data_IF_095410997838
#
_entry.id   IF_095410997838
#
_cell.length_a   1.000
_cell.length_b   1.000
_cell.length_c   1.000
_cell.angle_alpha   90.00
_cell.angle_beta   90.00
_cell.angle_gamma   90.00
#
_symmetry.space_group_name_H-M   'P 1'
#
loop_
_entity.id
_entity.type
_entity.pdbx_description
1 polymer ?
#
# COMPACT_ATOMS: atom_id res chain seq x y z
N UNK A 1 6.40 88.18 -33.40
CA UNK A 1 6.90 86.26 -33.53
C UNK A 1 6.56 85.70 -32.82
N UNK A 2 5.87 84.55 -33.16
CA UNK A 2 5.52 83.30 -33.08
C UNK A 2 4.81 82.80 -31.39
N UNK A 3 4.08 82.35 -30.45
CA UNK A 3 3.42 80.79 -31.71
C UNK A 3 1.94 80.59 -31.22
N UNK A 4 1.53 79.86 -32.41
CA UNK A 4 0.64 79.45 -32.19
C UNK A 4 0.22 78.24 -31.64
N UNK A 5 -0.85 78.69 -30.61
CA UNK A 5 -1.43 76.92 -29.80
C UNK A 5 -2.25 76.33 -30.75
N UNK A 6 -1.39 74.72 -30.42
CA UNK A 6 -2.14 73.40 -31.19
C UNK A 6 -4.00 73.45 -30.98
N UNK A 7 -4.46 73.81 -32.12
CA UNK A 7 -5.84 73.14 -31.86
C UNK A 7 -6.17 71.80 -31.98
N UNK A 8 -6.50 71.76 -30.38
CA UNK A 8 -7.04 70.39 -29.47
C UNK A 8 -7.88 70.07 -30.62
N UNK A 9 -8.19 69.11 -31.56
CA UNK A 9 -8.85 68.34 -32.23
C UNK A 9 -10.05 67.53 -31.76
N UNK A 10 -11.21 68.40 -31.02
CA UNK A 10 -12.62 68.44 -30.33
C UNK A 10 -13.01 66.77 -30.25
N UNK A 11 -12.54 65.81 -29.82
CA UNK A 11 -13.08 64.69 -29.59
C UNK A 11 -14.54 64.42 -29.44
N UNK A 12 -15.34 63.73 -30.73
CA UNK A 12 -16.38 64.14 -30.53
C UNK A 12 -17.02 62.86 -29.53
N UNK A 13 -17.81 63.91 -28.48
CA UNK A 13 -18.34 63.16 -27.43
C UNK A 13 -19.23 62.45 -27.67
N UNK A 14 -19.08 61.14 -27.59
CA UNK A 14 -19.50 60.18 -27.69
C UNK A 14 -21.18 59.69 -26.70
N UNK A 15 -22.53 60.39 -27.24
CA UNK A 15 -23.37 60.12 -26.31
C UNK A 15 -23.56 58.87 -25.14
N UNK A 16 -23.41 58.34 -24.45
CA UNK A 16 -23.41 56.95 -23.49
C UNK A 16 -24.67 56.43 -24.15
N UNK A 17 -24.38 55.22 -24.61
CA UNK A 17 -25.63 54.44 -24.96
C UNK A 17 -26.37 54.17 -23.62
N UNK A 18 -27.57 54.26 -23.64
CA UNK A 18 -28.41 53.87 -22.73
C UNK A 18 -28.21 52.30 -22.23
N UNK A 19 -27.09 52.37 -20.99
CA UNK A 19 -27.02 50.55 -20.40
C UNK A 19 -27.89 50.36 -19.61
N UNK A 20 -29.10 49.52 -20.00
CA UNK A 20 -30.52 48.85 -19.15
C UNK A 20 -30.02 48.44 -18.19
N UNK A 21 -28.84 47.78 -17.87
CA UNK A 21 -28.66 47.39 -16.53
C UNK A 21 -28.26 47.96 -15.05
N UNK A 22 -28.33 47.42 -14.40
CA UNK A 22 -28.26 48.24 -12.65
C UNK A 22 -27.19 47.15 -12.54
N UNK A 23 -25.75 48.35 -12.80
CA UNK A 23 -24.56 47.98 -11.74
C UNK A 23 -24.81 47.46 -10.26
N UNK A 24 -23.75 46.40 -9.56
CA UNK A 24 -23.93 46.29 -7.84
C UNK A 24 -23.15 48.08 -7.64
N UNK A 25 -23.57 48.34 -6.29
CA UNK A 25 -23.15 49.61 -5.58
C UNK A 25 -21.78 49.33 -5.21
N UNK A 26 -21.12 50.55 -5.45
CA UNK A 26 -19.25 50.44 -4.96
C UNK A 26 -19.12 52.10 -4.31
N UNK A 27 -19.03 51.50 -3.07
CA UNK A 27 -18.37 52.36 -1.75
C UNK A 27 -18.25 51.85 -1.07
N UNK A 28 -16.47 52.86 -1.74
CA UNK A 28 -15.64 52.25 -0.75
C UNK A 28 -15.36 52.76 1.24
N UNK A 29 -16.58 53.81 1.35
CA UNK A 29 -16.24 54.06 2.67
C UNK A 29 -17.46 53.31 3.64
N UNK A 30 -17.79 51.90 2.58
CA UNK A 30 -19.26 51.46 3.41
C UNK A 30 -18.73 51.11 4.47
N UNK A 31 -18.74 51.01 6.01
CA UNK A 31 -19.02 50.93 7.09
C UNK A 31 -19.49 49.31 7.16
N UNK A 32 -18.53 48.13 7.34
CA UNK A 32 -18.75 46.66 7.90
C UNK A 32 -19.35 46.91 9.58
N UNK A 33 -20.47 46.19 9.93
CA UNK A 33 -21.45 46.20 11.25
C UNK A 33 -22.02 44.72 11.10
N UNK A 34 -21.75 43.55 12.19
CA UNK A 34 -20.56 43.57 12.73
C UNK A 34 -19.24 43.94 11.91
N UNK A 35 -17.77 43.87 12.58
CA UNK A 35 -16.79 44.09 12.02
C UNK A 35 -16.43 42.56 11.78
N UNK A 36 -16.09 41.98 10.36
CA UNK A 36 -15.82 40.95 10.27
C UNK A 36 -14.50 40.26 10.96
N UNK A 37 -14.18 39.13 11.06
CA UNK A 37 -13.35 38.10 11.36
C UNK A 37 -12.13 38.27 10.55
N UNK A 38 -10.57 38.20 10.86
CA UNK A 38 -9.96 37.74 10.08
C UNK A 38 -9.89 36.54 9.29
N UNK A 39 -10.99 35.78 9.59
CA UNK A 39 -11.40 34.38 9.56
C UNK A 39 -12.30 34.71 7.96
N UNK A 40 -13.20 35.25 8.29
CA UNK A 40 -13.89 35.44 7.43
C UNK A 40 -13.48 36.18 6.01
N UNK A 41 -12.41 36.55 5.90
CA UNK A 41 -11.79 37.29 4.99
C UNK A 41 -10.72 35.99 4.21
N UNK A 42 -10.87 34.84 4.74
CA UNK A 42 -9.85 34.06 4.36
C UNK A 42 -10.27 32.58 4.17
N UNK A 43 -10.68 32.08 2.73
CA UNK A 43 -11.14 31.01 2.42
C UNK A 43 -10.84 29.57 3.07
N UNK A 44 -11.23 28.58 3.37
CA UNK A 44 -11.30 27.83 3.70
C UNK A 44 -10.11 26.98 3.96
N UNK A 45 -9.55 26.52 1.86
CA UNK A 45 -9.00 25.92 1.45
C UNK A 45 -7.04 27.39 0.92
N UNK A 46 -6.80 28.05 1.81
CA UNK A 46 -6.03 29.19 1.50
C UNK A 46 -4.70 28.83 2.01
N UNK A 47 -3.70 28.93 1.22
CA UNK A 47 -2.27 28.26 1.88
C UNK A 47 -2.08 28.88 3.42
N UNK A 48 -2.29 29.99 3.80
CA UNK A 48 -1.88 30.55 4.98
C UNK A 48 -2.87 29.77 6.13
N UNK A 49 -4.09 29.17 5.97
CA UNK A 49 -4.53 28.62 7.04
C UNK A 49 -3.71 26.87 7.00
N UNK A 50 -3.52 26.29 5.95
CA UNK A 50 -2.76 25.46 6.05
C UNK A 50 -0.87 25.53 6.88
N UNK A 51 -0.84 26.54 6.25
CA UNK A 51 0.91 27.19 7.29
C UNK A 51 0.38 27.66 8.74
N UNK A 52 -0.60 27.79 9.28
CA UNK A 52 -0.78 27.93 10.71
C UNK A 52 -0.91 26.49 11.25
N UNK A 53 -2.11 25.45 10.72
CA UNK A 53 -2.21 24.11 10.91
C UNK A 53 -0.89 23.40 11.38
N UNK A 54 0.07 23.42 10.19
CA UNK A 54 1.23 22.89 10.09
C UNK A 54 2.02 23.20 11.55
N UNK A 55 2.48 24.56 11.95
CA UNK A 55 2.91 25.01 12.43
C UNK A 55 2.37 24.88 14.02
N UNK A 56 1.23 25.05 14.11
CA UNK A 56 0.49 24.71 15.63
C UNK A 56 1.02 22.89 16.05
N UNK A 57 0.55 22.25 14.86
CA UNK A 57 -0.18 21.10 15.38
C UNK A 57 0.90 19.81 14.59
N UNK A 58 1.74 20.36 13.54
CA UNK A 58 2.80 19.29 13.29
C UNK A 58 4.21 19.33 13.40
N UNK A 59 4.64 20.70 13.31
CA UNK A 59 6.27 20.89 13.53
C UNK A 59 6.81 21.28 14.79
N UNK A 60 7.97 20.40 14.96
CA UNK A 60 8.47 20.21 16.52
C UNK A 60 8.51 21.84 16.40
N UNK A 61 8.51 22.70 17.25
CA UNK A 61 9.25 24.19 18.00
C UNK A 61 10.03 23.81 19.19
N UNK A 62 10.21 22.58 19.82
CA UNK A 62 10.71 22.65 21.10
C UNK A 62 12.08 23.27 21.33
N UNK A 63 12.84 23.32 20.34
CA UNK A 63 13.82 24.01 20.28
C UNK A 63 14.38 26.05 20.42
N UNK A 64 12.79 26.24 20.07
CA UNK A 64 12.69 27.67 20.13
C UNK A 64 12.09 28.48 20.83
N UNK A 65 11.19 28.29 21.90
CA UNK A 65 11.31 28.47 23.27
C UNK A 65 12.37 28.22 24.37
N UNK A 66 13.27 27.49 23.77
CA UNK A 66 14.30 27.25 25.09
C UNK A 66 15.33 28.14 24.95
N UNK A 67 15.60 29.06 24.18
CA UNK A 67 16.55 29.81 23.71
C UNK A 67 15.97 31.20 24.43
N UNK A 68 14.64 31.00 24.86
CA UNK A 68 14.37 32.51 25.47
C UNK A 68 14.36 32.03 27.19
N UNK A 69 15.52 32.52 28.12
CA UNK A 69 15.54 31.85 28.83
C UNK A 69 15.69 33.52 29.60
N UNK A 70 15.62 34.79 29.37
CA UNK A 70 16.09 35.67 30.03
C UNK A 70 14.68 36.75 30.56
N UNK A 71 14.59 36.57 31.42
CA UNK A 71 13.24 37.64 32.49
C UNK A 71 13.36 39.04 32.06
N UNK A 72 14.13 39.54 31.77
CA UNK A 72 13.72 41.03 31.43
C UNK A 72 14.08 41.64 30.03
N UNK A 73 13.19 42.43 29.54
CA UNK A 73 13.12 43.04 27.98
C UNK A 73 11.68 43.02 27.94
N UNK A 74 11.45 43.74 26.88
CA UNK A 74 10.14 43.83 26.13
C UNK A 74 9.73 42.13 26.06
N UNK A 75 8.41 41.72 26.07
CA UNK A 75 7.98 40.68 25.52
C UNK A 75 8.02 40.21 24.41
N UNK A 76 8.97 39.19 23.86
CA UNK A 76 9.28 38.54 22.64
C UNK A 76 7.83 38.13 21.86
N UNK A 77 7.76 38.14 20.34
CA UNK A 77 6.30 37.78 20.16
C UNK A 77 6.48 36.19 20.15
N UNK A 78 5.31 35.78 19.69
CA UNK A 78 5.12 34.60 20.01
C UNK A 78 5.98 33.48 18.94
N UNK A 79 6.88 32.20 19.08
CA UNK A 79 7.28 31.57 18.18
C UNK A 79 6.74 30.84 16.69
N UNK A 80 5.31 30.54 17.10
CA UNK A 80 4.62 30.37 15.78
C UNK A 80 4.06 31.11 15.51
N UNK A 81 4.16 32.27 15.67
CA UNK A 81 4.19 33.40 14.77
C UNK A 81 4.74 34.14 13.47
N UNK A 82 6.34 34.38 14.55
CA UNK A 82 7.24 34.39 13.45
C UNK A 82 7.90 33.23 12.49
N UNK A 83 7.27 32.02 12.64
CA UNK A 83 7.77 30.59 12.27
C UNK A 83 6.59 30.83 11.13
N UNK A 84 5.14 31.04 11.18
CA UNK A 84 3.98 31.00 10.42
C UNK A 84 4.49 32.36 9.33
N UNK A 85 5.08 33.44 9.63
CA UNK A 85 5.66 34.32 8.80
C UNK A 85 6.58 34.08 7.28
N UNK A 86 7.79 33.34 8.50
CA UNK A 86 8.58 32.62 7.72
C UNK A 86 8.60 31.72 6.88
N UNK A 87 7.93 30.95 7.03
CA UNK A 87 7.18 29.90 6.25
C UNK A 87 6.20 30.52 4.58
N UNK A 88 5.46 31.20 5.41
CA UNK A 88 4.60 31.66 4.07
C UNK A 88 5.00 32.40 3.32
N UNK A 89 5.96 33.58 3.96
CA UNK A 89 6.66 34.50 3.24
C UNK A 89 7.64 33.66 2.25
N UNK A 90 8.34 32.53 2.50
CA UNK A 90 9.44 31.69 1.97
C UNK A 90 8.58 30.98 0.72
N UNK A 91 7.38 30.74 1.33
CA UNK A 91 6.40 29.76 -0.12
C UNK A 91 5.93 30.66 -1.02
N UNK A 92 5.29 32.11 -0.55
CA UNK A 92 4.82 32.90 -1.53
C UNK A 92 5.95 34.04 -2.26
N UNK A 93 7.22 33.79 -2.01
CA UNK A 93 8.11 34.64 -2.49
C UNK A 93 8.45 36.00 -1.45
N UNK A 94 7.89 35.90 -0.54
CA UNK A 94 8.59 37.35 0.21
C UNK A 94 9.12 37.32 1.19
N UNK A 95 10.79 37.24 0.74
CA UNK A 95 11.52 36.36 1.86
C UNK A 95 12.05 37.68 2.39
N UNK A 96 12.24 38.66 1.65
CA UNK A 96 12.62 40.28 2.82
C UNK A 96 11.66 40.54 4.14
N UNK A 97 12.91 40.51 5.30
CA UNK A 97 11.86 41.21 6.24
C UNK A 97 11.08 42.37 6.25
N UNK A 98 11.65 43.12 5.34
CA UNK A 98 11.20 44.49 4.65
C UNK A 98 9.45 44.24 4.34
N UNK A 99 9.71 43.35 3.65
CA UNK A 99 8.31 43.03 2.71
C UNK A 99 7.54 42.30 3.60
N UNK A 100 7.90 41.31 4.22
CA UNK A 100 7.25 41.02 5.51
C UNK A 100 6.70 41.68 6.24
N UNK A 101 7.17 42.54 6.63
CA UNK A 101 6.69 43.96 7.77
C UNK A 101 5.35 44.63 6.68
N UNK A 102 5.67 45.28 6.03
CA UNK A 102 4.65 45.87 5.04
C UNK A 102 3.44 44.71 4.74
N UNK A 103 4.12 43.62 4.44
CA UNK A 103 2.57 42.56 4.24
C UNK A 103 1.53 42.24 5.36
N UNK A 104 2.38 41.88 6.35
CA UNK A 104 1.47 41.98 7.71
C UNK A 104 0.47 43.47 8.37
N UNK A 105 0.56 44.33 7.04
CA UNK A 105 -0.02 45.85 6.95
C UNK A 105 -1.13 45.20 6.08
N UNK A 106 -1.03 45.12 4.71
CA UNK A 106 -1.38 45.46 3.27
C UNK A 106 -2.34 43.79 2.77
N UNK A 107 -1.86 43.00 3.80
CA UNK A 107 -2.46 41.48 3.27
C UNK A 107 -2.95 40.21 3.64
N UNK A 108 -4.08 40.06 3.91
CA UNK A 108 -5.16 39.49 4.81
C UNK A 108 -4.44 38.04 5.12
N UNK A 109 -3.63 37.62 4.25
CA UNK A 109 -3.27 36.42 4.56
C UNK A 109 -2.06 36.64 5.98
N UNK A 110 -1.26 37.57 5.72
CA UNK A 110 -0.32 37.85 6.45
C UNK A 110 -0.50 38.41 7.85
N UNK A 111 -1.88 38.98 7.91
CA UNK A 111 -2.55 39.65 9.19
C UNK A 111 -3.01 38.56 9.93
N UNK A 112 -4.14 37.30 9.46
CA UNK A 112 -4.40 36.11 9.86
C UNK A 112 -3.29 35.64 10.31
N UNK A 113 -1.61 35.15 10.50
CA UNK A 113 -0.57 34.43 10.39
C UNK A 113 0.12 35.33 11.39
N UNK A 114 -0.09 36.87 11.48
CA UNK A 114 0.39 37.28 12.68
C UNK A 114 -0.81 37.99 13.82
N UNK A 115 -2.00 37.43 13.66
CA UNK A 115 -3.24 37.54 14.91
C UNK A 115 -3.30 39.35 14.56
N UNK A 116 -3.34 39.69 13.15
CA UNK A 116 -3.37 41.54 13.37
C UNK A 116 -2.15 41.86 14.13
N UNK A 117 -0.60 41.39 14.28
CA UNK A 117 0.23 41.94 14.77
C UNK A 117 0.75 42.13 13.50
N UNK A 118 2.23 43.27 13.74
CA UNK A 118 2.54 43.85 12.46
C UNK A 118 4.05 43.91 13.26
N UNK A 119 5.25 42.61 13.29
CA UNK A 119 6.15 42.55 13.64
C UNK A 119 7.09 43.44 13.09
N UNK A 120 8.26 44.30 13.49
CA UNK A 120 9.10 44.94 12.98
C UNK A 120 10.50 44.15 11.93
N UNK A 121 11.09 44.73 11.10
CA UNK A 121 11.89 43.96 10.41
C UNK A 121 13.17 43.10 10.98
N UNK A 122 13.56 44.37 11.82
CA UNK A 122 14.10 44.28 12.95
C UNK A 122 13.93 43.07 13.68
N UNK A 123 13.10 42.43 14.15
CA UNK A 123 12.69 41.57 15.17
C UNK A 123 12.17 40.65 14.10
N UNK A 124 12.00 40.69 12.58
CA UNK A 124 11.65 39.19 11.87
C UNK A 124 13.68 38.46 11.75
N UNK A 125 13.78 39.74 11.47
CA UNK A 125 15.32 39.40 10.85
C UNK A 125 16.10 38.68 12.17
N UNK A 126 16.26 39.61 13.66
CA UNK A 126 16.71 38.63 14.69
C UNK A 126 16.20 37.30 15.20
N UNK A 127 14.98 37.29 15.15
CA UNK A 127 14.46 35.73 14.93
C UNK A 127 15.18 34.59 13.74
N UNK A 128 14.92 35.11 12.84
CA UNK A 128 15.51 34.67 11.49
C UNK A 128 16.97 33.84 11.97
N UNK A 129 17.54 34.79 12.51
CA UNK A 129 19.30 34.66 12.82
C UNK A 129 19.11 34.11 13.79
N UNK A 130 18.69 34.14 15.14
CA UNK A 130 18.59 33.31 16.47
C UNK A 130 18.38 32.00 16.14
N UNK A 131 16.85 31.57 15.43
CA UNK A 131 16.55 30.03 15.24
C UNK A 131 17.51 29.43 13.77
N UNK A 132 18.26 29.87 13.30
CA UNK A 132 18.60 29.27 12.18
C UNK A 132 19.09 27.69 11.58
N UNK A 133 19.58 27.29 13.02
CA UNK A 133 19.94 25.96 13.44
C UNK A 133 18.59 24.51 13.45
N UNK A 134 17.62 25.22 14.04
CA UNK A 134 16.78 25.13 14.25
C UNK A 134 15.90 25.12 13.05
N UNK A 135 15.71 25.95 12.46
CA UNK A 135 14.92 26.15 11.16
C UNK A 135 15.62 25.71 9.97
N UNK A 136 17.05 25.05 10.20
CA UNK A 136 17.70 24.12 9.15
C UNK A 136 16.63 22.69 9.12
N UNK A 137 16.72 22.63 10.66
CA UNK A 137 16.22 20.95 10.90
C UNK A 137 14.48 21.04 10.23
N UNK A 138 13.68 22.02 10.28
CA UNK A 138 12.09 21.88 9.27
C UNK A 138 12.69 21.33 8.24
N UNK A 139 13.77 21.34 7.08
CA UNK A 139 14.34 20.52 6.24
C UNK A 139 14.33 19.24 6.31
N UNK A 140 14.50 18.55 7.26
CA UNK A 140 14.38 17.02 7.97
C UNK A 140 13.39 16.79 8.33
N UNK A 141 12.35 17.55 9.18
CA UNK A 141 10.95 17.54 9.37
C UNK A 141 10.27 16.95 7.86
N UNK A 142 10.18 18.28 7.12
CA UNK A 142 9.35 18.38 5.36
C UNK A 142 9.19 17.01 5.38
N UNK A 143 10.85 16.05 5.06
CA UNK A 143 11.30 14.80 4.43
C UNK A 143 10.97 13.86 4.99
N UNK A 144 10.09 13.80 6.18
CA UNK A 144 9.65 13.04 6.93
C UNK A 144 8.30 12.96 6.88
N UNK A 145 7.64 13.81 7.06
CA UNK A 145 6.47 14.08 6.68
C UNK A 145 5.92 13.41 5.35
N UNK A 146 6.92 14.27 4.50
CA UNK A 146 6.47 13.40 2.53
C UNK A 146 6.94 11.74 2.91
N UNK A 147 7.34 11.39 3.62
CA UNK A 147 7.61 9.74 3.81
C UNK A 147 6.47 9.20 4.42
N UNK A 148 5.83 9.54 5.23
CA UNK A 148 4.40 9.90 6.16
C UNK A 148 3.73 9.56 5.31
N UNK A 149 3.22 10.59 4.63
CA UNK A 149 2.23 10.74 3.17
C UNK A 149 2.01 9.35 2.39
N UNK A 150 3.91 9.16 1.96
CA UNK A 150 3.23 7.91 0.86
C UNK A 150 3.16 6.82 1.43
N UNK A 151 3.34 6.57 2.83
CA UNK A 151 2.81 5.26 3.52
C UNK A 151 1.97 5.80 3.74
N UNK A 152 1.39 6.06 4.04
CA UNK A 152 -0.54 6.52 4.27
C UNK A 152 -1.18 6.28 2.90
N UNK A 153 -0.68 6.54 1.99
CA UNK A 153 -1.23 6.95 0.52
C UNK A 153 -1.46 5.20 0.11
N UNK A 154 0.02 4.34 0.29
CA UNK A 154 0.10 2.59 -0.02
C UNK A 154 -0.53 2.24 1.02
N UNK A 155 -1.01 2.35 2.29
CA UNK A 155 -1.87 1.87 3.26
C UNK A 155 -3.22 1.98 2.56
N UNK A 156 -3.91 3.23 2.13
CA UNK A 156 -4.86 3.13 1.49
C UNK A 156 -5.36 2.93 0.24
N UNK A 157 -4.33 2.92 -0.62
CA UNK A 157 -4.16 2.05 -2.13
C UNK A 157 -4.24 0.80 -1.48
N UNK A 158 -3.67 0.32 -0.79
CA UNK A 158 -3.91 -1.13 -0.57
C UNK A 158 -5.77 -2.06 -0.44
N UNK A 159 -5.68 -1.10 0.98
CA UNK A 159 -6.88 -1.01 1.37
C UNK A 159 -8.24 -1.13 0.50
N UNK A 160 -8.14 -0.24 -0.93
CA UNK A 160 -8.83 -0.27 -1.87
C UNK A 160 -8.65 -1.00 -2.67
N UNK A 161 -7.42 -1.49 -3.24
CA UNK A 161 -7.29 -2.62 -3.85
C UNK A 161 -8.24 -4.19 -3.59
N UNK A 162 -7.78 -4.18 -1.97
CA UNK A 162 -8.25 -5.54 -1.07
C UNK A 162 -10.26 -5.45 -1.57
N UNK A 163 -10.92 -3.95 -0.92
CA UNK A 163 -11.82 -3.95 -0.98
C UNK A 163 -12.88 -3.92 -2.79
N UNK A 164 -11.79 -3.73 -3.43
CA UNK A 164 -12.41 -3.57 -4.99
C UNK A 164 -12.21 -5.45 -5.07
N UNK A 165 -11.46 -6.24 -5.18
CA UNK A 165 -10.94 -7.40 -5.04
C UNK A 165 -12.36 -8.08 -4.50
N UNK A 166 -12.73 -8.32 -3.52
CA UNK A 166 -13.80 -8.81 -2.65
C UNK A 166 -14.58 -8.63 -3.13
N UNK A 167 -15.60 -7.26 -3.51
CA UNK A 167 -16.58 -6.90 -4.10
C UNK A 167 -16.83 -7.19 -5.75
N UNK A 168 -15.61 -7.56 -6.50
CA UNK A 168 -16.03 -8.14 -7.48
C UNK A 168 -15.93 -9.43 -7.56
N UNK A 169 -15.50 -10.56 -6.52
CA UNK A 169 -15.24 -11.66 -6.73
C UNK A 169 -16.75 -11.98 -6.25
N UNK A 170 -17.54 -11.32 -5.08
CA UNK A 170 -18.84 -11.37 -4.66
C UNK A 170 -19.99 -10.88 -5.79
N UNK A 171 -19.62 -10.37 -6.31
CA UNK A 171 -20.38 -9.63 -7.42
C UNK A 171 -20.38 -11.24 -8.57
N UNK A 172 -19.16 -10.83 -8.92
CA UNK A 172 -18.94 -12.74 -9.66
C UNK A 172 -19.61 -14.12 -9.20
N UNK A 173 -19.76 -13.98 -7.99
CA UNK A 173 -20.53 -15.28 -6.96
C UNK A 173 -21.76 -14.98 -7.40
N UNK A 174 -22.54 -13.90 -7.22
CA UNK A 174 -24.01 -13.43 -7.25
C UNK A 174 -24.45 -13.65 -8.76
N UNK A 175 -23.73 -13.31 -9.91
CA UNK A 175 -23.61 -13.45 -11.38
C UNK A 175 -23.52 -14.60 -11.89
N UNK A 176 -22.92 -16.05 -10.95
CA UNK A 176 -22.99 -17.58 -11.37
C UNK A 176 -24.05 -17.60 -11.09
N UNK A 177 -24.44 -17.29 -9.61
CA UNK A 177 -25.50 -17.91 -8.93
C UNK A 177 -26.90 -17.64 -9.62
N UNK A 178 -27.09 -16.50 -10.37
CA UNK A 178 -28.36 -15.58 -11.31
C UNK A 178 -28.23 -16.38 -12.67
N UNK A 179 -27.03 -16.68 -12.99
CA UNK A 179 -27.24 -16.95 -14.64
C UNK A 179 -27.23 -15.71 -15.90
N UNK A 180 -26.48 -14.98 -14.97
CA UNK A 180 -26.47 -13.61 -15.75
C UNK A 180 -24.39 -12.95 -15.72
N UNK A 181 -24.64 -12.57 -16.89
CA UNK A 181 -22.76 -11.99 -17.39
C UNK A 181 -23.25 -10.90 -17.18
N UNK A 182 -22.39 -9.63 -16.35
CA UNK A 182 -22.41 -8.46 -16.76
C UNK A 182 -20.89 -8.07 -15.74
N UNK A 183 -19.81 -7.73 -16.60
CA UNK A 183 -18.55 -7.28 -16.70
C UNK A 183 -18.84 -5.82 -16.14
N UNK A 184 -19.45 -4.80 -16.58
CA UNK A 184 -19.66 -3.63 -15.96
C UNK A 184 -20.32 -3.39 -14.26
N UNK A 185 -20.83 -4.28 -14.19
CA UNK A 185 -22.00 -4.37 -12.97
C UNK A 185 -20.51 -4.87 -11.80
N UNK A 186 -19.76 -5.57 -12.63
CA UNK A 186 -18.30 -6.34 -11.47
C UNK A 186 -17.33 -5.42 -11.48
N UNK A 187 -17.13 -4.41 -12.00
CA UNK A 187 -16.27 -3.14 -12.45
C UNK A 187 -16.92 -1.80 -11.43
N UNK A 188 -18.27 -2.04 -11.39
CA UNK A 188 -18.77 -0.76 -10.78
C UNK A 188 -19.10 -0.33 -8.93
N UNK A 189 -18.99 -1.88 -8.91
CA UNK A 189 -18.99 -2.70 -7.50
C UNK A 189 -17.39 -2.56 -6.92
N UNK A 190 -16.82 -2.80 -7.84
CA UNK A 190 -15.33 -2.90 -7.41
C UNK A 190 -14.89 -1.44 -7.30
N UNK A 191 -15.36 -0.22 -7.93
CA UNK A 191 -14.37 1.33 -7.77
C UNK A 191 -15.71 1.71 -6.41
N UNK A 192 -16.88 1.11 -6.57
CA UNK A 192 -17.65 1.60 -5.52
C UNK A 192 -17.27 1.03 -4.17
N UNK A 193 -16.73 -0.18 -3.65
CA UNK A 193 -15.79 -0.32 -2.67
C UNK A 193 -14.97 0.09 -2.79
N UNK A 194 -13.95 0.48 -3.32
CA UNK A 194 -12.40 0.94 -3.38
C UNK A 194 -12.50 2.44 -2.72
N UNK A 195 -13.78 3.23 -3.38
CA UNK A 195 -13.80 4.70 -2.90
C UNK A 195 -14.40 4.99 -1.52
N UNK A 196 -14.91 4.20 -0.81
CA UNK A 196 -15.19 3.77 0.30
C UNK A 196 -14.24 3.35 1.21
N UNK A 197 -13.22 2.35 0.61
CA UNK A 197 -11.95 1.79 1.67
C UNK A 197 -11.51 2.48 2.56
N UNK A 198 -11.34 2.07 3.71
CA UNK A 198 -10.56 3.02 4.91
C UNK A 198 -9.62 1.83 5.34
N UNK A 199 -8.35 2.34 5.53
CA UNK A 199 -7.57 1.35 5.88
C UNK A 199 -7.78 0.80 7.33
N UNK A 200 -7.65 -0.54 7.94
CA UNK A 200 -7.33 -1.02 9.33
C UNK A 200 -6.44 -0.03 10.05
N UNK A 201 -7.08 0.28 11.41
CA UNK A 201 -6.01 1.10 12.09
C UNK A 201 -4.73 0.48 12.48
N UNK A 202 -4.38 -1.07 12.54
CA UNK A 202 -3.11 -1.55 12.77
C UNK A 202 -2.49 -2.10 11.22
N UNK A 203 -3.24 -1.14 10.21
CA UNK A 203 -2.14 -1.50 8.98
C UNK A 203 -0.89 -1.02 9.34
N UNK A 204 -0.26 -1.49 8.32
CA UNK A 204 0.95 -1.02 8.77
C UNK A 204 2.13 -1.10 7.10
N UNK A 205 2.71 -0.49 6.86
CA UNK A 205 3.35 -0.48 5.74
C UNK A 205 4.59 -1.04 6.25
N UNK A 206 5.53 -1.26 5.38
CA UNK A 206 7.07 -1.91 5.36
C UNK A 206 7.78 -0.61 4.35
N UNK A 207 8.66 0.37 5.12
CA UNK A 207 9.44 1.47 4.30
C UNK A 207 10.63 1.10 3.53
N UNK A 208 10.97 0.15 3.61
CA UNK A 208 12.48 -0.39 3.31
C UNK A 208 11.75 -1.86 1.88
N UNK A 209 10.53 -2.69 1.93
CA UNK A 209 10.41 -3.13 0.64
C UNK A 209 8.75 -3.00 1.04
N UNK A 210 8.05 -2.24 0.28
CA UNK A 210 6.70 -1.92 0.55
C UNK A 210 5.71 -3.44 0.13
N UNK A 211 5.98 -4.19 -0.65
CA UNK A 211 5.18 -5.41 -1.18
C UNK A 211 5.03 -6.17 0.12
N UNK A 212 6.39 -6.96 0.46
CA UNK A 212 6.35 -8.05 1.83
C UNK A 212 5.25 -7.88 2.81
N UNK A 213 5.00 -8.59 3.75
CA UNK A 213 4.00 -8.81 4.63
C UNK A 213 4.29 -9.47 5.85
N UNK A 214 3.89 -8.82 6.91
CA UNK A 214 3.89 -9.37 8.32
C UNK A 214 2.91 -10.75 8.32
N UNK A 215 3.60 -11.76 8.45
CA UNK A 215 3.52 -13.54 8.44
C UNK A 215 4.12 -14.26 10.11
N UNK A 216 3.21 -15.15 9.72
CA UNK A 216 3.43 -15.98 11.26
C UNK A 216 4.50 -16.74 10.80
N UNK A 217 5.91 -16.97 11.27
CA UNK A 217 6.93 -18.08 11.11
C UNK A 217 6.67 -19.44 11.73
N UNK A 218 6.97 -20.42 11.14
CA UNK A 218 6.85 -21.93 12.10
C UNK A 218 7.30 -21.91 13.45
N UNK A 219 8.26 -20.80 14.17
CA UNK A 219 8.58 -20.51 15.00
C UNK A 219 7.67 -20.05 15.75
N UNK A 220 6.50 -19.45 15.61
CA UNK A 220 5.33 -18.28 16.09
C UNK A 220 5.81 -17.20 16.22
N UNK A 221 7.13 -16.73 15.57
CA UNK A 221 7.36 -15.43 15.81
C UNK A 221 6.36 -15.17 14.15
N UNK A 222 5.79 -13.37 14.54
CA UNK A 222 5.64 -12.83 13.12
C UNK A 222 6.86 -11.93 12.93
N UNK A 223 6.95 -12.32 11.44
CA UNK A 223 8.42 -12.12 10.61
C UNK A 223 7.82 -11.17 8.95
N UNK A 224 8.67 -10.11 8.65
CA UNK A 224 8.24 -9.59 7.15
C UNK A 224 8.89 -10.59 6.09
N UNK A 225 7.96 -10.73 5.29
CA UNK A 225 8.27 -12.25 4.60
C UNK A 225 7.21 -12.22 3.43
N UNK A 226 7.76 -13.13 2.23
CA UNK A 226 7.05 -13.68 1.49
C UNK A 226 6.52 -15.04 1.65
N UNK A 227 5.69 -15.61 1.36
CA UNK A 227 5.02 -17.21 1.60
C UNK A 227 5.63 -18.08 0.14
N UNK A 228 6.32 -18.08 0.10
CA UNK A 228 7.14 -19.28 -0.73
C UNK A 228 6.26 -20.98 -1.36
N UNK A 229 6.05 -20.90 -2.53
CA UNK A 229 5.38 -22.08 -2.97
C UNK A 229 6.30 -22.75 -3.73
N UNK A 230 6.16 -24.29 -3.54
CA UNK A 230 6.60 -24.64 -4.43
C UNK A 230 6.10 -26.11 -5.15
N UNK A 231 6.00 -27.00 -6.10
CA UNK A 231 5.78 -28.35 -6.37
C UNK A 231 6.51 -29.13 -6.42
N UNK A 232 6.75 -30.03 -5.90
CA UNK A 232 7.44 -31.33 -5.78
C UNK A 232 7.63 -32.45 -6.87
N UNK A 233 8.62 -32.74 -7.62
CA UNK A 233 8.12 -34.82 -7.98
C UNK A 233 8.82 -35.40 -6.78
N UNK A 234 7.90 -36.84 -6.71
CA UNK A 234 8.10 -37.32 -5.75
C UNK A 234 9.11 -38.43 -6.21
N UNK A 235 9.65 -38.79 -7.04
CA UNK A 235 10.93 -39.83 -7.65
C UNK A 235 12.50 -39.18 -7.15
N UNK A 236 12.21 -37.56 -7.85
CA UNK A 236 13.55 -37.62 -7.94
C UNK A 236 13.84 -35.68 -6.50
N UNK A 237 12.91 -35.70 -6.17
CA UNK A 237 12.87 -34.25 -5.32
C UNK A 237 12.61 -33.66 -6.15
N UNK A 238 12.31 -33.35 -7.69
CA UNK A 238 12.80 -32.07 -8.94
C UNK A 238 11.45 -31.07 -8.80
N UNK A 239 11.97 -29.84 -8.78
CA UNK A 239 11.08 -28.54 -8.40
C UNK A 239 10.46 -28.17 -9.59
N UNK A 240 9.20 -28.74 -9.57
CA UNK A 240 8.50 -28.73 -11.24
C UNK A 240 7.73 -27.22 -11.16
N UNK A 241 7.07 -26.87 -9.96
CA UNK A 241 6.55 -25.50 -10.18
C UNK A 241 6.97 -24.48 -8.87
N UNK A 242 7.39 -23.23 -9.03
CA UNK A 242 7.97 -22.14 -7.77
C UNK A 242 7.09 -20.84 -7.97
N UNK A 243 6.76 -20.48 -6.92
CA UNK A 243 6.41 -18.81 -6.86
C UNK A 243 6.21 -18.62 -5.27
N UNK A 244 5.94 -17.59 -5.20
CA UNK A 244 6.00 -16.49 -3.94
C UNK A 244 4.52 -15.55 -3.84
N UNK A 245 3.88 -15.53 -3.16
CA UNK A 245 2.88 -14.75 -2.51
C UNK A 245 2.71 -13.74 -1.43
N UNK A 246 2.39 -12.63 -1.58
CA UNK A 246 2.21 -11.98 -0.43
C UNK A 246 0.83 -12.39 0.52
N UNK A 247 -0.02 -13.66 0.15
CA UNK A 247 -0.85 -13.97 1.17
C UNK A 247 -0.07 -14.74 2.33
N UNK A 248 -0.48 -14.52 3.40
CA UNK A 248 -0.06 -15.31 4.84
C UNK A 248 -1.29 -17.19 4.34
N UNK A 249 -1.87 -17.10 3.89
CA UNK A 249 -2.95 -18.49 3.39
C UNK A 249 -2.37 -19.36 2.05
N UNK A 250 -2.22 -20.74 2.73
CA UNK A 250 -1.61 -21.26 0.95
C UNK A 250 -2.78 -21.68 0.59
N UNK A 251 -4.24 -21.39 0.74
CA UNK A 251 -5.56 -21.91 -0.26
C UNK A 251 -5.18 -21.19 -1.45
N UNK A 252 -5.11 -19.89 -1.56
CA UNK A 252 -5.09 -19.42 -3.22
C UNK A 252 -4.17 -19.87 -4.10
N UNK A 253 -3.26 -20.93 -4.08
CA UNK A 253 -1.76 -21.58 -4.97
C UNK A 253 -2.40 -22.56 -5.21
N UNK A 254 -3.29 -23.22 -4.77
CA UNK A 254 -3.30 -24.56 -4.69
C UNK A 254 -3.77 -24.65 -6.53
N UNK A 255 -4.48 -24.20 -7.03
CA UNK A 255 -4.66 -24.45 -8.75
C UNK A 255 -3.49 -23.78 -9.42
N UNK A 256 -3.18 -22.37 -9.33
CA UNK A 256 -2.08 -21.35 -10.02
C UNK A 256 -0.60 -22.44 -9.97
N UNK A 257 -0.50 -23.14 -8.35
CA UNK A 257 0.97 -24.01 -8.68
C UNK A 257 1.01 -25.30 -9.66
N UNK A 258 -0.39 -25.65 -9.43
CA UNK A 258 -0.39 -27.28 -10.06
C UNK A 258 -0.51 -26.87 -11.58
N UNK A 259 -1.14 -25.64 -12.24
CA UNK A 259 -1.02 -25.20 -13.61
C UNK A 259 -0.09 -24.86 -14.55
N UNK A 260 0.78 -24.33 -13.35
CA UNK A 260 2.52 -23.77 -13.63
C UNK A 260 2.85 -25.28 -13.23
N UNK A 261 3.10 -26.50 -12.60
CA UNK A 261 3.76 -27.63 -13.09
C UNK A 261 3.14 -28.24 -14.24
N UNK A 262 2.34 -27.88 -14.66
CA UNK A 262 1.33 -28.54 -15.59
C UNK A 262 2.05 -28.27 -16.87
N UNK A 263 1.86 -26.24 -17.21
CA UNK A 263 2.81 -26.06 -18.26
C UNK A 263 4.14 -26.04 -18.48
N UNK A 264 4.61 -25.95 -17.30
CA UNK A 264 6.14 -26.73 -17.23
C UNK A 264 6.92 -27.72 -17.17
N UNK A 265 5.96 -29.33 -17.06
CA UNK A 265 6.04 -30.15 -17.67
C UNK A 265 5.68 -31.12 -19.01
N UNK A 266 4.78 -30.24 -19.12
CA UNK A 266 3.82 -30.39 -20.51
C UNK A 266 2.57 -31.46 -19.80
N UNK A 267 2.52 -31.97 -19.15
CA UNK A 267 1.40 -33.06 -18.33
C UNK A 267 1.15 -32.37 -17.14
N UNK A 268 -0.16 -33.10 -16.86
CA UNK A 268 -0.76 -33.04 -15.50
C UNK A 268 -0.34 -34.40 -14.63
N UNK A 269 0.17 -33.92 -12.94
CA UNK A 269 -0.20 -34.94 -12.41
C UNK A 269 -0.75 -35.96 -11.91
N UNK A 270 -0.43 -37.29 -12.13
CA UNK A 270 -1.41 -38.33 -11.79
C UNK A 270 -2.19 -38.32 -10.29
N UNK A 271 -1.48 -37.46 -9.24
CA UNK A 271 -1.67 -37.71 -7.97
C UNK A 271 -1.02 -36.15 -7.16
N UNK A 272 -1.90 -35.65 -6.67
CA UNK A 272 -1.72 -34.46 -5.88
C UNK A 272 -1.49 -34.86 -3.94
N UNK A 273 -0.74 -34.72 -3.74
CA UNK A 273 -0.70 -34.63 -2.25
C UNK A 273 -0.43 -33.06 -1.38
N UNK A 274 -1.20 -32.13 -0.84
CA UNK A 274 -1.76 -30.83 -0.52
C UNK A 274 -1.80 -30.84 1.09
N UNK A 275 -1.03 -29.83 2.07
CA UNK A 275 -1.22 -29.86 2.96
C UNK A 275 -2.52 -29.54 3.35
N UNK A 276 -2.86 -29.55 4.58
CA UNK A 276 -4.21 -29.10 5.39
C UNK A 276 -4.10 -27.05 5.20
N UNK A 277 -2.92 -26.39 4.89
CA UNK A 277 -3.14 -25.22 4.98
C UNK A 277 -4.02 -24.91 3.60
N UNK A 278 -4.20 -25.81 2.57
CA UNK A 278 -4.59 -25.51 1.36
C UNK A 278 -6.28 -26.16 1.47
N UNK A 279 -6.76 -26.52 2.36
CA UNK A 279 -8.13 -26.76 2.95
C UNK A 279 -9.14 -26.26 2.49
N UNK A 280 -10.02 -25.81 0.83
CA UNK A 280 -10.85 -24.81 1.02
C UNK A 280 -12.09 -25.31 0.57
N UNK A 281 -13.64 -24.98 0.47
CA UNK A 281 -14.68 -25.65 -0.24
C UNK A 281 -14.25 -25.38 -2.18
N UNK A 282 -13.26 -23.70 -1.87
CA UNK A 282 -13.37 -23.73 -3.44
C UNK A 282 -12.44 -25.03 -4.32
N UNK A 283 -11.32 -24.95 -2.97
CA UNK A 283 -9.92 -26.09 -3.56
C UNK A 283 -10.65 -27.30 -3.72
N UNK A 284 -11.79 -27.86 -2.60
CA UNK A 284 -12.58 -29.47 -3.13
C UNK A 284 -13.01 -29.75 -4.26
N UNK A 285 -13.63 -28.66 -4.35
CA UNK A 285 -14.39 -28.32 -6.24
C UNK A 285 -13.09 -28.41 -7.06
N UNK A 286 -12.10 -27.52 -7.20
CA UNK A 286 -11.52 -27.46 -8.11
C UNK A 286 -10.69 -29.10 -8.33
N UNK A 287 -10.49 -29.60 -7.02
CA UNK A 287 -9.78 -30.82 -6.94
C UNK A 287 -10.72 -32.15 -7.85
N UNK A 288 -11.95 -31.79 -7.43
CA UNK A 288 -13.09 -32.52 -8.20
C UNK A 288 -13.05 -32.60 -9.37
N UNK A 289 -13.11 -30.89 -10.39
CA UNK A 289 -13.18 -30.89 -11.74
C UNK A 289 -11.74 -31.28 -12.26
N UNK A 290 -10.45 -30.86 -11.20
CA UNK A 290 -9.52 -31.51 -11.79
C UNK A 290 -8.96 -33.23 -12.14
N UNK A 291 -9.72 -34.05 -11.38
CA UNK A 291 -10.17 -35.26 -11.54
C UNK A 291 -10.71 -36.07 -12.72
N UNK A 292 -12.12 -34.87 -13.16
CA UNK A 292 -12.67 -35.24 -13.79
C UNK A 292 -12.16 -34.49 -15.46
N UNK A 293 -11.40 -33.67 -15.54
CA UNK A 293 -11.09 -33.16 -16.74
C UNK A 293 -9.76 -33.46 -17.21
N UNK A 294 -8.22 -33.78 -16.26
CA UNK A 294 -7.47 -34.03 -16.05
C UNK A 294 -6.66 -35.38 -15.37
N UNK A 295 -7.79 -36.47 -15.05
CA UNK A 295 -7.33 -37.12 -14.20
C UNK A 295 -6.23 -37.16 -12.86
N UNK A 296 -6.00 -35.93 -12.56
CA UNK A 296 -5.50 -35.80 -11.19
C UNK A 296 -6.48 -35.65 -10.01
N UNK A 297 -5.68 -37.34 -9.26
CA UNK A 297 -6.45 -37.65 -8.33
C UNK A 297 -5.60 -37.06 -6.81
N UNK A 298 -6.16 -36.05 -6.27
CA UNK A 298 -5.52 -34.84 -4.99
C UNK A 298 -6.06 -35.36 -4.07
N UNK A 299 -5.05 -35.64 -2.93
CA UNK A 299 -4.96 -35.79 -1.55
C UNK A 299 -4.47 -34.74 -0.41
N UNK A 300 -6.09 -34.17 0.10
CA UNK A 300 -6.06 -32.98 0.66
C UNK A 300 -6.21 -33.04 2.11
N UNK A 301 -5.55 -32.48 2.78
CA UNK A 301 -5.56 -32.73 4.61
C UNK A 301 -6.44 -32.01 4.80
N UNK A 302 -7.46 -32.29 5.71
CA UNK A 302 -8.85 -31.52 5.88
C UNK A 302 -8.73 -30.94 7.67
N UNK A 303 -7.42 -31.14 8.05
CA UNK A 303 -7.44 -30.27 9.67
C UNK A 303 -5.69 -30.99 9.80
N UNK A 304 -5.10 -30.27 10.62
CA UNK A 304 -4.19 -30.58 11.58
C UNK A 304 -4.11 -31.36 12.69
N UNK A 305 -3.72 -32.62 12.31
CA UNK A 305 -3.76 -33.63 13.47
C UNK A 305 -2.60 -33.68 14.56
N UNK A 306 -2.85 -34.04 16.18
CA UNK A 306 -2.06 -34.03 17.15
C UNK A 306 -1.27 -34.78 16.83
N UNK A 307 0.06 -34.77 17.27
CA UNK A 307 1.02 -35.86 17.40
C UNK A 307 0.51 -37.33 17.81
N UNK A 308 0.06 -37.01 18.51
CA UNK A 308 -0.39 -38.22 19.31
C UNK A 308 -1.82 -39.08 19.31
N UNK A 309 -2.66 -38.04 17.81
CA UNK A 309 -3.84 -38.21 17.21
C UNK A 309 -4.17 -39.80 16.74
N UNK A 310 -4.57 -40.49 17.02
CA UNK A 310 -4.76 -41.36 16.76
C UNK A 310 -6.31 -41.57 15.07
N UNK A 311 -6.11 -41.34 14.12
CA UNK A 311 -7.31 -41.52 13.42
C UNK A 311 -8.01 -42.65 12.97
N UNK A 312 -9.01 -42.76 13.30
CA UNK A 312 -9.86 -44.18 13.08
C UNK A 312 -9.87 -44.21 11.64
N UNK A 313 -9.98 -45.35 11.49
CA UNK A 313 -10.19 -46.23 10.28
C UNK A 313 -11.17 -45.69 9.08
N UNK A 314 -11.33 -45.36 7.89
CA UNK A 314 -12.73 -45.76 7.25
C UNK A 314 -13.67 -45.75 7.84
N UNK A 315 -14.78 -45.22 7.98
CA UNK A 315 -16.32 -46.04 8.43
C UNK A 315 -16.71 -47.20 6.78
N UNK A 316 -16.91 -48.39 7.53
CA UNK A 316 -17.06 -49.19 6.12
C UNK A 316 -18.64 -49.12 5.84
N UNK A 317 -18.84 -49.10 4.42
CA UNK A 317 -20.08 -48.91 4.03
C UNK A 317 -19.87 -48.13 2.69
N UNK A 318 -21.02 -47.79 1.89
CA UNK A 318 -21.30 -46.42 1.02
C UNK A 318 -20.69 -45.22 2.00
N UNK A 319 -20.59 -44.52 1.03
CA UNK A 319 -20.77 -42.63 1.56
C UNK A 319 -21.76 -42.57 1.06
N UNK A 320 -22.79 -41.86 2.23
CA UNK A 320 -23.80 -40.83 2.31
C UNK A 320 -23.69 -40.17 1.04
N UNK A 321 -24.82 -39.68 0.39
CA UNK A 321 -24.76 -39.44 -1.16
C UNK A 321 -24.72 -37.56 -0.71
N UNK A 322 -25.55 -37.15 0.59
CA UNK A 322 -25.05 -35.54 1.34
C UNK A 322 -24.00 -35.54 1.69
N UNK A 323 -23.17 -36.52 1.89
CA UNK A 323 -21.58 -36.09 2.63
C UNK A 323 -20.88 -35.27 1.34
N UNK A 324 -20.46 -33.95 2.38
CA UNK A 324 -19.76 -32.63 1.59
C UNK A 324 -18.56 -33.10 1.17
N UNK A 325 -17.69 -32.03 0.20
CA UNK A 325 -16.54 -32.62 -0.32
C UNK A 325 -15.07 -32.63 0.86
N UNK A 326 -15.29 -32.03 1.68
CA UNK A 326 -14.67 -32.15 2.77
C UNK A 326 -14.61 -33.51 3.94
N UNK A 327 -15.50 -34.34 3.91
CA UNK A 327 -16.03 -35.62 4.50
C UNK A 327 -15.46 -36.43 3.89
N UNK A 328 -16.06 -36.21 2.51
CA UNK A 328 -15.50 -37.25 1.18
C UNK A 328 -13.99 -36.92 1.35
N UNK A 329 -12.96 -36.06 1.05
CA UNK A 329 -11.97 -36.29 1.03
C UNK A 329 -11.19 -36.46 2.64
N UNK A 330 -11.78 -36.54 3.39
CA UNK A 330 -11.48 -37.27 4.98
C UNK A 330 -11.79 -38.63 5.05
N UNK A 331 -13.01 -39.02 4.47
CA UNK A 331 -13.07 -40.46 4.47
C UNK A 331 -11.65 -40.82 3.50
N UNK A 332 -11.45 -40.25 2.12
CA UNK A 332 -10.50 -41.11 1.42
C UNK A 332 -9.11 -41.25 2.16
N UNK A 333 -8.76 -40.16 2.44
CA UNK A 333 -7.27 -39.94 3.03
C UNK A 333 -7.19 -41.09 4.42
N UNK A 334 -8.77 -41.48 4.65
CA UNK A 334 -8.42 -42.78 5.90
C UNK A 334 -8.41 -44.08 5.34
N UNK A 335 -9.12 -44.10 4.43
CA UNK A 335 -8.64 -45.44 3.37
C UNK A 335 -7.05 -46.33 3.15
N UNK A 336 -7.40 -47.31 3.32
CA UNK A 336 -5.77 -48.30 3.01
C UNK A 336 -4.77 -47.54 2.04
N UNK A 337 -5.44 -47.22 0.63
CA UNK A 337 -5.02 -46.57 -0.09
C UNK A 337 -4.58 -44.73 0.09
N UNK A 338 -5.46 -44.54 0.55
CA UNK A 338 -5.09 -42.83 0.57
C UNK A 338 -4.66 -42.45 1.56
N UNK A 339 -4.20 -43.60 2.46
CA UNK A 339 -2.70 -43.40 3.85
C UNK A 339 -1.29 -43.58 3.14
N UNK A 340 -1.43 -44.34 2.07
CA UNK A 340 -0.20 -44.91 1.57
C UNK A 340 0.17 -43.82 0.30
N UNK A 341 -0.61 -43.09 -0.27
CA UNK A 341 -0.76 -42.45 -1.27
C UNK A 341 -0.28 -40.81 -0.25
N UNK A 342 -0.85 -40.54 0.68
CA UNK A 342 -0.73 -39.64 1.60
C UNK A 342 0.86 -39.50 2.63
N UNK A 343 1.42 -40.66 3.02
CA UNK A 343 2.38 -40.59 3.50
C UNK A 343 3.64 -40.57 2.69
N UNK A 344 3.78 -40.24 1.29
CA UNK A 344 4.59 -39.70 0.53
C UNK A 344 4.72 -38.20 0.12
N UNK A 345 3.70 -37.63 1.21
CA UNK A 345 3.89 -36.16 1.21
C UNK A 345 5.09 -35.52 1.93
N UNK A 346 5.98 -36.11 2.90
CA UNK A 346 7.36 -36.03 3.63
C UNK A 346 8.16 -35.94 2.75
N UNK A 347 7.86 -36.23 1.36
CA UNK A 347 9.01 -35.56 0.33
C UNK A 347 9.66 -34.39 0.10
N UNK A 348 8.56 -33.44 -0.07
CA UNK A 348 8.92 -32.00 0.22
C UNK A 348 9.59 -31.83 1.14
N UNK A 349 9.58 -32.43 2.64
CA UNK A 349 10.13 -31.69 3.83
C UNK A 349 11.68 -31.54 3.84
N UNK A 350 12.66 -32.39 2.92
CA UNK A 350 14.05 -32.44 2.45
C UNK A 350 14.30 -31.08 1.43
N UNK A 351 13.29 -31.27 0.50
CA UNK A 351 13.55 -29.94 -0.71
C UNK A 351 13.27 -28.71 0.14
N UNK A 352 12.43 -28.20 1.47
CA UNK A 352 12.79 -27.17 1.72
C UNK A 352 13.95 -26.86 2.70
N UNK A 353 14.54 -28.42 3.32
CA UNK A 353 15.31 -28.29 4.21
C UNK A 353 16.42 -27.97 3.46
N UNK A 354 17.00 -28.61 2.38
CA UNK A 354 18.06 -28.36 1.71
C UNK A 354 18.09 -26.64 0.91
N UNK A 355 17.10 -25.97 0.73
CA UNK A 355 17.03 -24.47 0.19
C UNK A 355 17.33 -24.22 1.44
N UNK A 356 16.73 -24.00 2.42
CA UNK A 356 17.15 -23.09 3.33
C UNK A 356 18.62 -22.92 4.22
N UNK A 357 18.94 -24.98 4.58
CA UNK A 357 20.22 -24.49 4.95
C UNK A 357 21.16 -24.74 4.50
N UNK A 358 21.06 -25.40 3.00
CA UNK A 358 22.91 -25.88 1.83
C UNK A 358 22.87 -24.62 0.86
N UNK A 359 21.59 -23.67 0.74
CA UNK A 359 21.30 -22.59 -0.10
C UNK A 359 21.20 -21.24 0.48
N UNK A 360 20.72 -21.26 1.91
CA UNK A 360 20.84 -19.93 2.78
C UNK A 360 19.32 -19.13 2.38
N UNK A 361 18.28 -19.95 1.54
CA UNK A 361 17.09 -19.39 1.15
C UNK A 361 16.29 -19.14 2.52
N UNK A 362 16.51 -18.92 3.43
CA UNK A 362 15.64 -18.51 4.41
C UNK A 362 15.75 -16.79 3.95
N UNK A 363 16.82 -16.33 2.97
CA UNK A 363 16.73 -14.48 3.43
C UNK A 363 16.40 -14.91 1.61
N UNK A 364 15.96 -13.21 1.03
CA UNK A 364 15.92 -13.00 0.03
C UNK A 364 17.11 -11.59 -0.05
N UNK A 365 17.79 -11.39 -1.32
CA UNK A 365 18.57 -10.55 -1.39
C UNK A 365 17.98 -9.29 -2.14
N UNK A 366 16.85 -9.86 -3.07
CA UNK A 366 16.00 -8.77 -4.35
C UNK A 366 14.82 -8.60 -3.56
N UNK A 367 14.20 -6.76 -3.39
CA UNK A 367 12.96 -6.11 -2.97
C UNK A 367 11.93 -6.52 -3.58
N UNK A 368 10.80 -6.16 -3.39
CA UNK A 368 9.54 -6.34 -4.09
C UNK A 368 8.79 -7.65 -4.63
N UNK A 369 7.68 -7.81 -5.19
CA UNK A 369 7.15 -8.78 -5.37
C UNK A 369 8.02 -9.41 -6.66
N UNK A 370 8.10 -8.94 -7.51
CA UNK A 370 9.17 -9.01 -8.80
C UNK A 370 10.36 -10.02 -8.19
N UNK A 371 11.26 -8.99 -7.77
CA UNK A 371 12.43 -9.26 -6.91
C UNK A 371 12.60 -10.89 -6.26
N UNK A 372 11.38 -10.84 -5.02
CA UNK A 372 11.40 -12.12 -4.70
C UNK A 372 11.15 -13.36 -5.41
N UNK A 373 9.87 -13.38 -6.19
CA UNK A 373 9.85 -14.16 -7.16
C UNK A 373 11.11 -14.98 -8.25
N UNK A 374 11.69 -13.93 -8.41
CA UNK A 374 12.49 -14.31 -9.26
C UNK A 374 13.92 -15.02 -8.68
N UNK A 375 14.23 -14.56 -7.19
CA UNK A 375 15.22 -15.08 -6.33
C UNK A 375 14.97 -16.45 -6.09
N UNK A 376 13.28 -16.86 -5.78
CA UNK A 376 12.99 -17.80 -5.32
C UNK A 376 13.11 -18.72 -6.58
N UNK A 377 12.81 -18.08 -7.60
CA UNK A 377 12.72 -19.33 -9.05
C UNK A 377 14.37 -19.42 -9.06
N UNK A 378 15.31 -18.51 -8.39
CA UNK A 378 16.63 -18.82 -8.94
C UNK A 378 17.10 -20.21 -7.94
N UNK A 379 16.40 -19.85 -6.34
CA UNK A 379 16.83 -20.94 -5.64
C UNK A 379 16.28 -22.26 -5.86
N UNK A 380 14.79 -22.32 -6.22
CA UNK A 380 14.48 -23.76 -6.74
C UNK A 380 14.94 -24.26 -7.90
N UNK A 381 15.82 -23.79 -8.78
CA UNK A 381 16.46 -24.05 -10.21
C UNK A 381 17.84 -24.38 -9.89
N UNK A 382 18.38 -23.76 -8.85
CA UNK A 382 20.13 -24.13 -7.87
C UNK A 382 19.90 -25.29 -7.28
N UNK A 383 18.36 -25.68 -6.77
CA UNK A 383 18.25 -26.90 -6.04
C UNK A 383 17.98 -28.54 -7.20
N UNK A 384 17.16 -27.99 -8.10
CA UNK A 384 17.28 -28.71 -9.17
C UNK A 384 18.52 -29.35 -9.77
N UNK A 385 19.03 -27.98 -9.94
CA UNK A 385 21.06 -28.63 -10.74
C UNK A 385 21.71 -29.10 -9.75
N UNK A 386 21.57 -29.22 -8.42
CA UNK A 386 22.08 -29.70 -7.23
C UNK A 386 21.70 -31.71 -7.41
N UNK A 387 19.96 -31.46 -7.43
CA UNK A 387 20.01 -32.82 -7.93
C UNK A 387 20.25 -33.34 -9.23
N UNK A 388 20.11 -33.08 -10.21
CA UNK A 388 20.49 -33.28 -11.72
C UNK A 388 21.69 -33.75 -11.50
N UNK A 389 23.13 -32.77 -11.30
CA UNK A 389 24.56 -32.89 -10.84
C UNK A 389 24.49 -34.31 -9.84
N UNK A 390 24.15 -34.50 -8.99
CA UNK A 390 24.32 -35.75 -8.11
C UNK A 390 23.89 -37.43 -9.03
N UNK A 391 22.64 -37.11 -9.23
CA UNK A 391 21.88 -38.12 -10.34
C UNK A 391 22.76 -38.32 -11.57
N UNK A 392 23.49 -37.39 -12.31
CA UNK A 392 24.01 -37.87 -13.59
C UNK A 392 25.30 -37.29 -14.15
N UNK A 393 25.82 -36.39 -12.84
CA UNK A 393 26.91 -35.90 -12.90
C UNK A 393 26.98 -34.75 -13.88
N UNK A 394 27.96 -33.99 -14.55
CA UNK A 394 28.28 -32.99 -15.73
C UNK A 394 28.01 -33.70 -16.85
N UNK A 395 29.28 -34.85 -16.90
CA UNK A 395 29.01 -35.01 -18.47
C UNK A 395 28.01 -36.47 -18.63
N UNK A 396 27.05 -36.95 -17.78
CA UNK A 396 25.59 -37.29 -18.04
C UNK A 396 24.57 -36.05 -18.39
N UNK A 397 24.81 -34.77 -17.93
CA UNK A 397 24.02 -33.67 -18.16
C UNK A 397 23.79 -33.13 -20.14
N UNK A 398 25.55 -33.42 -19.87
CA UNK A 398 26.24 -32.15 -21.48
C UNK A 398 25.73 -33.68 -22.37
N UNK A 399 25.54 -34.64 -22.07
CA UNK A 399 25.34 -35.85 -23.05
C UNK A 399 23.36 -36.17 -23.24
N UNK A 400 22.73 -35.06 -22.44
CA UNK A 400 21.19 -35.04 -22.63
C UNK A 400 20.57 -33.82 -23.03
N UNK A 401 21.64 -33.31 -23.30
CA UNK A 401 20.98 -31.83 -24.22
C UNK A 401 21.74 -31.80 -25.64
N UNK A 402 22.72 -32.47 -26.01
CA UNK A 402 23.18 -32.68 -27.16
C UNK A 402 22.64 -33.61 -27.98
#
# INVERSE_FOLDING_TARGET
MFEAEPVEAKRPQRRPAAVDKTFRAFDPHQVLLPPPSLDDWLPEGHLARFVADLVDDVLDLGPVPADYTEKRGYPPYDPRLMLRLLIYGYTTGVRSSRAIERKCVDDVAFRFLAADQAPDFRSIARFRRRHLDALADLFLQSLRLARLQAARAQIEAEAAAKARKHAQDKERRRQDRTGTSDEQAVTDAGEAAAAKARPKPKAQANFTDPDSRIMKNGDGAYIQSYNAQAVVDEQHQVITAADVTTNASDALNYTDMLDQSARNTGTHPKQALVDAGYCSDTNLEAARDRQLSCDTDTFMATGRLGHDEQVPPAPRGRIPTDATLKERMARKLRTKPGRKAYSRKATVEPVFGQIMTCQNGRQLLLRGEGGARGEWRLLAACHNFRKAFRHAGTAGLAAAVG
#
